data_IF_090723067723
#
_entry.id   IF_090723067723
#
_cell.length_a   1.000
_cell.length_b   1.000
_cell.length_c   1.000
_cell.angle_alpha   90.00
_cell.angle_beta   90.00
_cell.angle_gamma   90.00
#
_symmetry.space_group_name_H-M   'P 1'
#
loop_
_entity.id
_entity.type
_entity.pdbx_description
1 polymer ?
#
# COMPACT_ATOMS: atom_id res chain seq x y z
N UNK A 1 -20.59 10.19 -10.10
CA UNK A 1 -19.84 10.95 -8.91
C UNK A 1 -19.74 12.20 -8.81
N UNK A 2 -19.54 13.44 -8.01
CA UNK A 2 -19.56 14.31 -8.64
C UNK A 2 -17.97 14.29 -8.86
N UNK A 3 -17.54 15.08 -9.79
CA UNK A 3 -15.90 15.77 -9.94
C UNK A 3 -15.60 16.35 -9.42
N UNK A 4 -15.17 16.46 -8.62
CA UNK A 4 -14.31 17.74 -7.56
C UNK A 4 -13.51 18.24 -8.92
N UNK A 5 -13.95 19.96 -8.50
CA UNK A 5 -13.44 20.53 -9.61
C UNK A 5 -11.91 21.28 -8.86
N UNK A 6 -10.78 20.87 -9.92
CA UNK A 6 -9.41 21.03 -9.74
C UNK A 6 -8.95 21.62 -10.84
N UNK A 7 -7.60 22.43 -10.01
CA UNK A 7 -6.78 23.44 -10.51
C UNK A 7 -5.94 22.80 -11.47
N UNK A 8 -5.47 23.71 -12.93
CA UNK A 8 -3.73 22.61 -13.47
C UNK A 8 -2.84 22.75 -12.26
N UNK A 9 -2.34 23.67 -11.43
CA UNK A 9 -1.35 23.35 -10.21
C UNK A 9 -1.78 22.27 -9.41
N UNK A 10 -3.34 22.06 -9.14
CA UNK A 10 -3.35 20.54 -8.33
C UNK A 10 -3.28 19.49 -9.30
N UNK A 11 -3.41 19.48 -10.31
CA UNK A 11 -3.67 18.31 -11.33
C UNK A 11 -2.17 17.81 -11.87
N UNK A 12 -1.32 19.14 -12.02
CA UNK A 12 0.07 18.50 -11.90
C UNK A 12 0.93 18.21 -10.71
N UNK A 13 0.70 18.57 -9.23
CA UNK A 13 1.32 18.08 -7.90
C UNK A 13 0.66 16.64 -8.16
N UNK A 14 -0.77 16.01 -8.52
CA UNK A 14 -1.03 14.78 -8.48
C UNK A 14 -0.31 13.95 -9.68
N UNK A 15 -0.11 14.09 -10.38
CA UNK A 15 0.87 13.79 -11.58
C UNK A 15 2.02 13.57 -11.25
N UNK A 16 2.92 14.51 -10.00
CA UNK A 16 3.93 14.25 -9.52
C UNK A 16 3.97 13.37 -8.60
N UNK A 17 3.41 13.37 -7.67
CA UNK A 17 2.94 12.61 -6.23
C UNK A 17 2.27 11.28 -7.19
N UNK A 18 1.78 10.64 -7.73
CA UNK A 18 1.19 9.42 -8.61
C UNK A 18 2.88 8.69 -9.53
N UNK A 19 3.23 9.69 -10.27
CA UNK A 19 4.55 9.33 -10.79
C UNK A 19 5.57 8.48 -9.90
N UNK A 20 6.10 9.44 -8.76
CA UNK A 20 6.73 9.25 -7.09
C UNK A 20 6.09 7.49 -6.90
N UNK A 21 4.85 7.30 -6.68
CA UNK A 21 4.57 6.61 -6.18
C UNK A 21 5.19 5.13 -7.07
N UNK A 22 4.89 5.92 -8.02
CA UNK A 22 5.11 4.73 -9.32
C UNK A 22 6.23 3.89 -9.37
N UNK A 23 7.67 5.26 -9.33
CA UNK A 23 8.93 4.98 -9.33
C UNK A 23 9.13 4.75 -7.97
N UNK A 24 8.99 4.78 -6.80
CA UNK A 24 9.03 3.94 -5.73
C UNK A 24 9.01 2.90 -5.86
N UNK A 25 7.83 1.95 -5.97
CA UNK A 25 7.52 0.74 -5.97
C UNK A 25 7.92 -0.35 -7.49
N UNK A 26 8.20 0.62 -8.34
CA UNK A 26 9.08 -0.21 -9.71
C UNK A 26 10.83 -0.47 -8.81
N UNK A 27 11.33 0.41 -8.63
CA UNK A 27 12.65 0.65 -8.18
C UNK A 27 12.85 -0.21 -6.83
N UNK A 28 12.05 -0.72 -5.92
CA UNK A 28 11.85 -1.37 -5.11
C UNK A 28 12.80 -2.32 -4.66
N UNK A 29 13.76 -2.48 -4.10
CA UNK A 29 14.32 -3.63 -3.76
C UNK A 29 14.00 -4.45 -2.42
N UNK A 30 13.52 -6.00 -2.97
CA UNK A 30 12.76 -6.43 -2.35
C UNK A 30 13.65 -7.82 -1.66
N UNK A 31 14.64 -7.67 -0.88
CA UNK A 31 15.77 -8.48 -0.73
C UNK A 31 15.19 -9.23 0.35
N UNK A 32 13.97 -9.11 0.69
CA UNK A 32 13.58 -9.70 2.38
C UNK A 32 12.42 -10.19 1.92
N UNK A 33 11.40 -10.74 2.68
CA UNK A 33 10.64 -11.54 2.58
C UNK A 33 9.15 -9.94 2.45
N UNK A 34 9.80 -9.38 4.42
CA UNK A 34 9.25 -8.14 4.66
C UNK A 34 9.00 -7.07 3.09
N UNK A 35 10.20 -6.85 2.68
CA UNK A 35 10.33 -6.04 1.76
C UNK A 35 9.30 -6.39 0.16
N UNK A 36 9.65 -8.03 0.09
CA UNK A 36 8.55 -8.29 -0.99
C UNK A 36 7.38 -8.37 -0.64
N UNK A 37 6.59 -8.55 0.46
CA UNK A 37 5.05 -8.35 0.92
C UNK A 37 4.90 -7.21 0.48
N UNK A 38 5.67 -5.80 1.07
CA UNK A 38 5.74 -4.74 0.99
C UNK A 38 5.40 -4.40 -0.61
N UNK A 39 6.08 -4.99 -1.19
CA UNK A 39 6.30 -4.45 -2.95
C UNK A 39 4.59 -5.11 -3.67
N UNK A 40 4.46 -6.55 -3.19
CA UNK A 40 3.40 -7.05 -4.21
C UNK A 40 2.25 -6.30 -3.12
N UNK A 41 1.99 -5.85 -2.12
CA UNK A 41 0.68 -4.97 -1.46
C UNK A 41 0.94 -3.77 -2.36
N UNK A 42 1.87 -3.23 -2.54
CA UNK A 42 1.90 -1.92 -3.38
C UNK A 42 0.65 -2.26 -5.06
N UNK A 43 1.45 -3.14 -5.65
CA UNK A 43 0.75 -3.57 -6.79
C UNK A 43 -0.58 -3.85 -6.74
N UNK A 44 -1.33 -4.91 -5.63
CA UNK A 44 -2.60 -5.66 -5.62
C UNK A 44 -2.93 -5.05 -4.68
N UNK A 45 -2.72 -4.15 -3.73
CA UNK A 45 -3.67 -3.43 -2.90
C UNK A 45 -4.44 -4.89 -1.36
N UNK A 46 -4.28 -6.12 -1.60
CA UNK A 46 -4.88 -7.26 -1.07
C UNK A 46 -3.48 -8.45 -0.42
N UNK A 47 -4.13 -8.44 0.97
CA UNK A 47 -3.01 -9.45 1.82
C UNK A 47 -3.29 -10.71 1.25
N UNK A 48 -4.87 -11.03 0.99
CA UNK A 48 -5.00 -12.36 0.43
C UNK A 48 -4.15 -12.70 -1.08
N UNK A 49 -4.59 -11.78 -2.01
CA UNK A 49 -3.42 -11.76 -3.18
C UNK A 49 -2.15 -11.89 -2.74
N UNK A 50 -1.69 -11.22 -1.24
CA UNK A 50 -0.04 -11.32 -1.40
C UNK A 50 0.52 -12.95 -0.72
N UNK A 51 -0.55 -13.04 -0.44
CA UNK A 51 -0.85 -14.58 0.49
C UNK A 51 -0.82 -15.17 -0.46
N UNK A 52 -1.49 -15.50 -1.66
CA UNK A 52 -1.93 -16.10 -2.97
C UNK A 52 -0.66 -16.52 -3.65
N UNK A 53 -0.07 -15.07 -3.77
CA UNK A 53 1.37 -15.23 -4.46
C UNK A 53 2.61 -16.15 -3.82
N UNK A 54 2.56 -15.57 -2.42
CA UNK A 54 3.73 -16.38 -1.80
C UNK A 54 3.70 -18.06 -2.09
N UNK A 55 2.48 -18.23 -2.06
CA UNK A 55 2.04 -19.80 -1.69
C UNK A 55 2.64 -20.54 -2.75
N UNK A 56 1.93 -19.68 -4.42
CA UNK A 56 2.36 -19.98 -5.86
C UNK A 56 3.67 -20.03 -5.67
N UNK A 57 4.92 -19.34 -4.76
CA UNK A 57 6.00 -19.80 -5.29
C UNK A 57 6.75 -20.55 -4.23
N UNK A 58 6.05 -21.21 -3.76
CA UNK A 58 6.39 -22.52 -2.67
C UNK A 58 6.85 -21.79 -1.16
N UNK A 59 6.57 -20.10 -1.31
CA UNK A 59 6.33 -19.63 0.58
C UNK A 59 5.34 -19.88 0.86
N UNK A 60 5.20 -20.47 2.27
CA UNK A 60 4.02 -20.62 2.87
C UNK A 60 4.24 -19.56 3.81
N UNK A 61 2.93 -18.55 3.60
CA UNK A 61 2.93 -17.57 3.99
C UNK A 61 1.73 -17.43 4.63
N UNK A 62 1.30 -17.13 5.79
CA UNK A 62 0.29 -16.20 6.93
C UNK A 62 -0.26 -15.80 6.65
N UNK A 63 -1.57 -14.89 6.43
CA UNK A 63 -2.04 -13.56 6.58
C UNK A 63 -2.25 -12.97 7.82
N UNK A 64 -1.82 -13.23 8.95
CA UNK A 64 -1.71 -12.89 10.67
C UNK A 64 -0.28 -12.26 10.33
N UNK A 65 0.93 -12.93 9.72
CA UNK A 65 2.26 -11.92 9.34
C UNK A 65 2.15 -11.30 8.49
N UNK A 66 1.52 -11.55 7.04
CA UNK A 66 1.40 -10.40 6.08
C UNK A 66 0.35 -9.34 6.64
N UNK A 67 -0.34 -9.62 7.41
CA UNK A 67 -0.71 -8.23 8.18
C UNK A 67 0.01 -7.61 9.39
N UNK A 68 1.06 -8.56 10.00
CA UNK A 68 1.94 -7.48 11.09
C UNK A 68 2.70 -7.10 10.17
N UNK A 69 3.33 -6.93 9.25
CA UNK A 69 4.63 -6.78 8.18
C UNK A 69 4.21 -5.44 7.70
N UNK A 70 2.90 -5.20 7.16
CA UNK A 70 2.19 -3.86 6.99
C UNK A 70 2.08 -2.75 8.31
N UNK A 71 1.36 -3.57 9.19
CA UNK A 71 1.05 -2.64 10.71
C UNK A 71 2.60 -2.26 11.45
N UNK A 72 3.41 -2.78 10.83
CA UNK A 72 4.34 -2.92 11.93
C UNK A 72 5.42 -1.41 11.64
N UNK A 73 6.16 -1.24 12.22
CA UNK A 73 6.91 -0.02 12.10
C UNK A 73 7.62 0.10 10.54
N UNK A 74 7.47 1.48 10.26
CA UNK A 74 7.60 1.70 8.62
C UNK A 74 9.50 1.37 8.38
N UNK A 75 9.62 0.83 7.99
CA UNK A 75 11.13 0.68 7.42
C UNK A 75 11.87 1.82 6.54
N UNK A 76 10.98 2.05 5.55
CA UNK A 76 11.54 2.88 4.60
C UNK A 76 9.96 3.72 4.20
N UNK A 77 10.22 4.68 2.90
CA UNK A 77 9.15 5.63 2.64
C UNK A 77 8.03 4.70 2.00
N UNK A 78 8.30 3.90 1.12
CA UNK A 78 7.30 2.75 0.47
C UNK A 78 6.42 2.46 1.53
N UNK A 79 6.70 1.63 2.32
CA UNK A 79 5.66 1.20 3.81
C UNK A 79 5.13 1.86 4.04
N UNK A 80 5.85 2.91 4.78
CA UNK A 80 5.25 4.24 5.29
C UNK A 80 3.90 4.36 4.88
N UNK A 81 4.19 4.73 3.36
CA UNK A 81 3.34 5.48 2.52
C UNK A 81 1.78 4.40 2.35
N UNK A 82 2.17 3.04 2.21
CA UNK A 82 1.24 1.97 2.31
C UNK A 82 0.15 1.54 3.59
N UNK A 83 1.07 1.84 4.83
CA UNK A 83 0.78 1.38 6.26
C UNK A 83 -0.04 2.68 6.46
N UNK A 84 0.00 4.04 5.81
CA UNK A 84 -0.88 4.90 6.00
C UNK A 84 -2.24 4.78 5.65
N UNK A 85 -1.93 4.37 4.00
CA UNK A 85 -3.31 3.92 3.24
C UNK A 85 -4.13 2.65 4.03
N UNK A 86 -3.15 1.46 4.22
CA UNK A 86 -3.90 0.61 5.26
C UNK A 86 -4.62 0.49 6.17
N UNK A 87 -4.24 1.59 7.24
CA UNK A 87 -4.32 2.29 8.79
C UNK A 87 -5.89 2.92 8.51
N UNK A 88 -5.69 3.59 7.82
CA UNK A 88 -6.61 4.93 7.07
C UNK A 88 -7.75 3.71 6.36
N UNK A 89 -7.83 2.68 6.20
CA UNK A 89 -8.67 1.97 5.64
C UNK A 89 -9.78 0.97 6.56
N UNK A 90 -8.80 0.88 8.01
CA UNK A 90 -8.82 0.22 8.72
C UNK A 90 -9.91 1.19 9.94
N UNK A 91 -9.76 2.08 9.68
CA UNK A 91 -10.62 3.08 10.72
C UNK A 91 -12.10 3.28 10.45
N UNK A 92 -12.69 3.22 11.78
CA UNK A 92 -14.34 3.27 11.47
C UNK A 92 -14.65 4.19 10.85
N UNK A 93 -15.58 3.99 10.36
CA UNK A 93 -15.93 5.39 9.24
C UNK A 93 -16.93 6.23 10.51
N UNK A 94 -16.95 7.34 11.12
CA UNK A 94 -17.21 7.64 12.27
C UNK A 94 -19.00 8.24 11.40
N UNK A 95 -19.91 7.38 12.43
CA UNK A 95 -21.19 7.52 11.46
C UNK A 95 -21.04 9.20 12.33
N UNK A 96 -22.01 10.06 11.36
CA UNK A 96 -22.53 11.38 11.75
C UNK A 96 -23.27 11.48 12.52
N UNK A 97 -23.41 11.56 13.53
CA UNK A 97 -24.59 11.68 14.73
C UNK A 97 -24.81 12.85 14.32
N UNK A 98 -25.95 13.28 14.23
CA UNK A 98 -26.74 14.40 13.25
C UNK A 98 -28.37 14.32 14.37
#
# INVERSE_FOLDING_TARGET
MASKLITVPRAEAEIRRLQHYTTLVEEYRADTLEKWIIKEYAYTNSITKVVKKANAKGITLDQSYAKSVLKGKAIDELHRMLRSGYLARLKPKKERLY
#
